data_IF_389981900839
#
_entry.id   IF_389981900839
#
_cell.length_a   1.000
_cell.length_b   1.000
_cell.length_c   1.000
_cell.angle_alpha   90.00
_cell.angle_beta   90.00
_cell.angle_gamma   90.00
#
_symmetry.space_group_name_H-M   'P 1'
#
loop_
_entity.id
_entity.type
_entity.pdbx_description
1 polymer ?
#
# COMPACT_ATOMS: atom_id res chain seq x y z
N UNK A 1 -14.04 -28.92 -0.21
CA UNK A 1 -14.22 -27.55 -0.11
C UNK A 1 -13.16 -27.24 -0.16
N UNK A 2 -12.08 -26.92 -0.80
CA UNK A 2 -11.17 -25.85 -0.47
C UNK A 2 -11.11 -24.39 -0.41
N UNK A 3 -10.51 -24.29 1.65
CA UNK A 3 -10.89 -22.81 1.80
C UNK A 3 -9.51 -22.36 1.07
N UNK A 4 -10.07 -21.43 0.16
CA UNK A 4 -8.62 -20.44 -0.49
C UNK A 4 -8.63 -19.45 0.44
N UNK A 5 -7.56 -19.50 1.26
CA UNK A 5 -6.77 -18.82 2.09
C UNK A 5 -6.65 -17.36 1.65
N UNK A 6 -7.41 -16.32 1.72
CA UNK A 6 -7.26 -15.06 0.88
C UNK A 6 -5.88 -14.75 1.82
N UNK A 7 -4.54 -14.75 1.30
CA UNK A 7 -3.43 -13.66 1.84
C UNK A 7 -3.61 -12.27 1.66
N UNK A 8 -3.73 -11.78 2.84
CA UNK A 8 -3.91 -10.63 3.30
C UNK A 8 -2.66 -10.28 3.42
N UNK A 9 -1.92 -8.95 3.27
CA UNK A 9 -1.14 -8.11 3.34
C UNK A 9 -0.86 -7.75 5.06
N UNK A 10 -2.04 -7.79 5.67
CA UNK A 10 -2.21 -8.10 7.02
C UNK A 10 -0.95 -9.00 8.22
N UNK A 11 -1.97 -9.76 6.91
CA UNK A 11 -1.32 -11.11 7.84
C UNK A 11 0.08 -11.45 7.01
N UNK A 12 1.50 -11.67 8.01
CA UNK A 12 2.81 -12.08 7.84
C UNK A 12 3.69 -10.98 7.71
N UNK A 13 4.02 -10.40 8.67
CA UNK A 13 5.58 -9.32 9.04
C UNK A 13 6.70 -10.82 8.48
N UNK A 14 6.02 -12.06 7.61
CA UNK A 14 7.10 -12.45 6.94
C UNK A 14 7.39 -11.43 5.84
N UNK A 15 8.92 -11.10 5.93
CA UNK A 15 9.42 -10.50 5.09
C UNK A 15 9.95 -11.49 3.80
N UNK A 16 8.62 -11.21 2.89
CA UNK A 16 9.29 -12.12 1.83
C UNK A 16 10.65 -11.01 1.29
N UNK A 17 12.06 -11.55 1.52
CA UNK A 17 13.39 -11.65 1.19
C UNK A 17 13.31 -11.73 -0.10
N UNK A 18 13.10 -10.51 -0.72
CA UNK A 18 13.37 -10.16 -2.15
C UNK A 18 14.69 -9.72 -2.21
N UNK A 19 15.47 -10.49 -3.42
CA UNK A 19 17.31 -10.47 -3.21
C UNK A 19 17.86 -9.60 -3.84
N UNK A 20 17.18 -7.70 -3.34
CA UNK A 20 17.48 -6.51 -3.69
C UNK A 20 17.55 -6.33 -2.26
N UNK A 21 17.50 -6.69 -1.06
CA UNK A 21 17.67 -6.12 0.18
C UNK A 21 19.98 -6.07 0.30
N UNK A 22 20.76 -5.17 -0.45
CA UNK A 22 22.09 -5.23 -0.26
C UNK A 22 22.04 -4.99 1.21
N UNK A 23 22.07 -5.91 1.64
CA UNK A 23 22.76 -6.19 3.16
C UNK A 23 24.47 -5.19 3.32
N UNK A 24 24.45 -3.78 3.64
CA UNK A 24 25.58 -3.08 3.66
C UNK A 24 26.45 -3.72 4.94
N UNK A 25 27.15 -4.50 4.79
CA UNK A 25 28.13 -4.84 6.27
C UNK A 25 28.91 -3.35 6.76
N UNK A 26 28.45 -2.58 7.50
CA UNK A 26 29.46 -1.28 7.57
C UNK A 26 30.86 -2.13 8.27
N UNK A 27 32.39 -2.25 7.11
CA UNK A 27 32.94 -2.54 7.87
C UNK A 27 34.24 -1.24 7.99
N UNK A 28 34.19 -0.66 9.35
CA UNK A 28 35.14 0.64 10.02
C UNK A 28 36.29 0.76 9.13
N UNK A 29 37.01 -0.62 9.38
CA UNK A 29 38.44 -0.82 8.98
C UNK A 29 38.61 -0.68 7.81
N UNK A 30 37.79 -0.77 6.43
CA UNK A 30 37.79 -1.21 5.25
C UNK A 30 38.57 0.17 4.29
N UNK A 31 38.32 0.69 5.09
CA UNK A 31 38.85 2.46 4.99
C UNK A 31 39.68 2.98 5.67
N UNK A 32 40.73 4.34 5.06
CA UNK A 32 41.64 4.97 5.49
C UNK A 32 40.66 5.85 6.69
N UNK A 33 40.78 6.40 7.99
CA UNK A 33 40.20 8.08 8.31
C UNK A 33 40.97 8.79 7.71
N UNK A 34 39.96 9.76 6.78
CA UNK A 34 40.05 10.62 6.36
C UNK A 34 39.75 12.03 7.22
N UNK A 35 40.51 12.82 7.57
CA UNK A 35 40.56 14.14 8.47
C UNK A 35 39.08 14.82 7.84
N UNK A 36 37.92 14.66 8.76
CA UNK A 36 36.85 16.20 8.63
C UNK A 36 35.71 14.86 7.74
N UNK A 37 36.03 13.74 7.48
CA UNK A 37 35.22 12.89 6.81
C UNK A 37 34.41 11.95 8.08
N UNK A 38 33.03 11.93 7.80
CA UNK A 38 32.29 11.59 8.90
C UNK A 38 32.15 9.76 8.11
N UNK A 39 32.54 9.67 7.14
CA UNK A 39 32.17 8.39 6.59
C UNK A 39 30.30 8.65 5.68
N UNK A 40 30.27 7.33 5.17
CA UNK A 40 28.99 7.16 4.75
C UNK A 40 27.80 7.02 5.42
N UNK A 41 27.07 8.26 5.32
CA UNK A 41 25.58 8.36 6.19
C UNK A 41 24.96 7.50 5.65
N UNK A 42 23.94 6.23 5.65
CA UNK A 42 22.68 6.38 4.94
C UNK A 42 21.73 6.58 5.27
N UNK A 43 21.42 8.12 5.18
CA UNK A 43 19.74 7.90 5.15
C UNK A 43 18.93 6.76 4.60
N UNK A 44 18.62 6.22 5.33
CA UNK A 44 17.45 4.92 4.86
C UNK A 44 16.58 5.85 4.76
N UNK A 45 15.97 5.87 3.24
CA UNK A 45 15.11 6.33 2.25
C UNK A 45 13.95 5.58 2.65
N UNK A 46 13.39 4.63 3.13
CA UNK A 46 12.68 3.61 3.70
C UNK A 46 12.67 3.24 5.37
N UNK A 47 11.40 3.15 5.88
CA UNK A 47 11.51 2.66 7.21
C UNK A 47 11.96 1.46 7.05
N UNK A 48 12.62 1.06 8.25
CA UNK A 48 13.36 -0.10 8.36
C UNK A 48 12.27 -1.88 8.60
N UNK A 49 10.91 -1.33 8.81
CA UNK A 49 9.88 -2.43 8.95
C UNK A 49 9.34 -1.91 8.18
N UNK A 50 8.50 -2.56 7.07
CA UNK A 50 7.72 -2.75 5.64
C UNK A 50 6.53 -2.51 6.86
N UNK A 51 5.29 -1.73 6.47
CA UNK A 51 4.09 -1.71 7.10
C UNK A 51 3.33 -2.57 6.63
N UNK A 52 2.76 -3.42 7.75
CA UNK A 52 1.79 -5.12 6.88
C UNK A 52 0.92 -4.28 5.66
N UNK A 53 -0.08 -3.78 5.93
CA UNK A 53 -0.91 -3.16 5.39
C UNK A 53 -0.07 -2.60 3.75
N UNK A 54 0.97 -2.25 3.77
CA UNK A 54 1.83 -1.50 2.91
C UNK A 54 0.56 -0.13 2.51
N UNK A 55 0.52 0.34 1.19
CA UNK A 55 -0.35 1.72 0.79
C UNK A 55 -1.91 0.69 0.33
N UNK A 56 -2.34 -0.06 0.96
CA UNK A 56 -3.51 -0.87 0.21
C UNK A 56 -4.37 -0.84 1.60
N UNK A 57 -4.44 -0.60 2.88
CA UNK A 57 -5.05 -0.41 4.03
C UNK A 57 -4.84 0.87 4.83
N UNK A 58 -5.50 1.61 5.73
CA UNK A 58 -4.93 2.52 6.80
C UNK A 58 -4.08 2.07 7.44
N UNK A 59 -2.88 3.14 7.80
CA UNK A 59 -1.13 2.62 8.03
C UNK A 59 -1.86 2.20 9.44
N UNK A 60 -2.67 2.63 10.00
CA UNK A 60 -2.94 2.25 11.88
C UNK A 60 -3.93 1.30 11.98
N UNK A 61 -4.45 0.18 10.62
CA UNK A 61 -5.62 -0.63 10.35
C UNK A 61 -4.52 -2.00 10.79
N UNK A 62 -5.27 -2.40 11.72
CA UNK A 62 -5.09 -3.96 11.94
C UNK A 62 -6.40 -4.93 11.32
N UNK A 63 -6.10 -6.78 11.25
CA UNK A 63 -6.98 -7.17 11.47
C UNK A 63 -8.15 -7.95 11.62
N UNK A 64 -8.20 -7.44 12.41
CA UNK A 64 -9.04 -7.22 13.47
C UNK A 64 -10.34 -6.06 13.37
N UNK A 65 -9.78 -5.00 13.30
CA UNK A 65 -10.50 -3.89 12.72
C UNK A 65 -11.10 -4.46 10.92
N UNK A 66 -10.34 -4.77 10.14
CA UNK A 66 -10.81 -5.04 9.03
C UNK A 66 -12.20 -5.93 9.27
N UNK A 67 -11.96 -7.30 10.00
CA UNK A 67 -12.96 -8.29 10.00
C UNK A 67 -13.92 -7.83 10.79
N UNK A 68 -13.44 -6.87 11.63
CA UNK A 68 -15.36 -6.46 12.27
C UNK A 68 -16.23 -5.44 11.40
N UNK A 69 -15.05 -4.33 10.78
CA UNK A 69 -15.68 -3.31 9.77
C UNK A 69 -16.67 -4.39 8.45
N UNK A 70 -15.46 -5.12 7.81
CA UNK A 70 -16.28 -6.27 6.63
C UNK A 70 -17.12 -7.14 6.86
N UNK A 71 -17.70 -7.37 8.57
CA UNK A 71 -18.28 -8.28 8.72
C UNK A 71 -19.98 -7.50 8.84
N UNK A 72 -19.79 -6.44 9.08
CA UNK A 72 -21.21 -4.92 9.36
C UNK A 72 -21.01 -4.68 8.10
N UNK A 73 -20.55 -4.89 6.75
CA UNK A 73 -21.56 -4.42 5.23
C UNK A 73 -21.87 -5.60 4.69
N UNK A 74 -22.72 -4.99 3.55
CA UNK A 74 -23.59 -5.74 2.87
C UNK A 74 -22.62 -6.90 2.05
N UNK A 75 -23.69 -7.51 1.62
CA UNK A 75 -22.14 -8.99 0.74
C UNK A 75 -21.57 -8.43 -0.40
N UNK A 76 -22.50 -7.47 -0.83
CA UNK A 76 -21.98 -6.70 -2.01
C UNK A 76 -20.74 -5.76 -1.68
N UNK A 77 -20.69 -5.07 -0.52
CA UNK A 77 -19.79 -4.39 -0.31
C UNK A 77 -18.57 -5.42 0.23
N UNK A 78 -18.94 -6.09 0.92
CA UNK A 78 -17.70 -7.67 1.29
C UNK A 78 -16.84 -8.10 -0.03
N UNK A 79 -17.61 -8.45 -0.71
CA UNK A 79 -17.13 -8.79 -1.92
C UNK A 79 -16.36 -7.47 -2.88
N UNK A 80 -16.40 -6.58 -2.35
CA UNK A 80 -15.72 -5.01 -3.00
C UNK A 80 -14.16 -5.09 -1.85
N UNK A 81 -14.99 -4.90 -0.78
CA UNK A 81 -13.63 -4.90 0.05
C UNK A 81 -12.45 -6.53 0.23
N UNK A 82 -13.03 -7.30 -0.12
CA UNK A 82 -11.88 -8.31 -0.64
C UNK A 82 -11.65 -8.94 -1.69
N UNK A 83 -11.99 -7.38 -2.96
CA UNK A 83 -11.81 -7.61 -4.15
C UNK A 83 -9.90 -7.37 -4.32
N UNK A 84 -9.75 -7.92 -5.11
CA UNK A 84 -8.00 -7.36 -5.82
C UNK A 84 -7.69 -6.34 -5.95
N UNK A 85 -8.99 -5.40 -6.28
CA UNK A 85 -8.43 -4.28 -6.90
C UNK A 85 -9.29 -2.90 -6.58
N UNK A 86 -9.17 -2.95 -5.58
CA UNK A 86 -9.89 -1.96 -4.22
C UNK A 86 -8.74 -1.66 -3.07
N UNK A 87 -9.15 -0.24 -2.94
CA UNK A 87 -7.71 -0.03 -1.67
C UNK A 87 -9.06 0.50 -0.94
N UNK A 88 -8.62 0.04 0.67
CA UNK A 88 -9.36 -0.02 1.93
C UNK A 88 -9.01 1.69 2.54
N UNK A 89 -9.51 2.97 2.81
CA UNK A 89 -9.44 4.10 3.76
C UNK A 89 -9.91 4.77 4.24
N UNK A 90 -9.59 5.72 5.56
CA UNK A 90 -10.38 6.16 6.33
C UNK A 90 -10.34 7.60 5.79
N UNK A 91 -12.22 8.09 6.64
CA UNK A 91 -12.49 9.70 5.76
C UNK A 91 -11.74 10.55 6.46
N UNK A 92 -11.10 9.71 7.98
CA UNK A 92 -10.08 10.73 8.51
C UNK A 92 -9.00 11.73 8.03
N UNK A 93 -8.43 10.68 7.01
CA UNK A 93 -7.00 11.31 6.60
C UNK A 93 -6.93 11.78 5.39
N UNK A 94 -8.41 12.32 4.56
CA UNK A 94 -8.68 13.08 3.39
C UNK A 94 -8.84 14.57 4.60
N UNK A 95 -9.02 14.47 6.10
CA UNK A 95 -9.05 16.28 6.65
C UNK A 95 -8.00 16.71 6.99
N UNK A 96 -6.87 15.12 7.23
CA UNK A 96 -5.52 16.17 7.51
C UNK A 96 -4.58 16.81 6.82
N UNK A 97 -4.90 16.70 5.33
CA UNK A 97 -4.15 17.80 3.98
C UNK A 97 -4.38 19.37 4.60
N UNK A 98 -5.52 19.61 5.03
CA UNK A 98 -6.13 20.69 5.79
C UNK A 98 -6.05 21.16 7.01
N UNK A 99 -5.30 20.99 7.96
CA UNK A 99 -5.33 21.06 9.61
C UNK A 99 -3.47 21.14 9.91
N UNK A 100 -2.68 21.68 10.43
CA UNK A 100 -1.79 21.91 11.14
C UNK A 100 -1.29 20.88 12.21
N UNK A 101 -0.10 20.14 12.50
CA UNK A 101 -0.10 19.21 13.46
C UNK A 101 0.47 19.77 14.49
N UNK A 102 -0.82 19.59 14.97
CA UNK A 102 -0.77 19.57 16.89
C UNK A 102 -1.09 18.21 17.81
N UNK A 103 -0.28 17.35 18.39
CA UNK A 103 -0.31 16.37 18.63
C UNK A 103 -1.16 16.42 19.78
N UNK A 104 -1.89 15.27 20.24
CA UNK A 104 -2.22 14.20 21.34
C UNK A 104 -3.59 13.22 21.58
N UNK A 105 -3.26 12.16 22.19
CA UNK A 105 -3.67 11.33 23.11
C UNK A 105 -5.07 10.37 22.15
N UNK A 106 -4.55 9.09 21.93
CA UNK A 106 -4.54 7.90 22.69
C UNK A 106 -5.49 7.76 23.00
N UNK A 107 -6.49 6.61 22.56
CA UNK A 107 -7.05 5.37 23.49
C UNK A 107 -8.67 6.23 23.50
N UNK A 108 -9.68 4.80 22.80
CA UNK A 108 -11.14 4.68 23.05
C UNK A 108 -11.99 5.46 21.96
N UNK A 109 -11.66 4.20 20.19
CA UNK A 109 -13.33 4.05 20.37
C UNK A 109 -12.38 2.69 19.22
N UNK A 110 -12.42 2.10 19.14
CA UNK A 110 -12.28 1.04 17.76
C UNK A 110 -13.54 0.55 17.16
N UNK A 111 -14.72 1.26 17.87
CA UNK A 111 -15.92 0.76 17.10
C UNK A 111 -15.96 2.29 16.86
N UNK A 112 -15.84 3.46 16.75
CA UNK A 112 -16.14 4.39 16.03
C UNK A 112 -15.20 4.47 14.67
N UNK A 113 -14.09 4.16 14.61
CA UNK A 113 -12.94 4.28 13.88
C UNK A 113 -13.46 3.04 12.58
N UNK A 114 -14.47 1.62 13.06
CA UNK A 114 -14.74 1.12 12.08
C UNK A 114 -15.83 1.81 10.83
N UNK A 115 -16.76 2.40 11.66
CA UNK A 115 -17.17 3.47 10.75
C UNK A 115 -16.67 4.65 9.64
N UNK A 116 -15.54 5.08 9.59
CA UNK A 116 -14.97 5.62 9.34
C UNK A 116 -13.82 5.02 7.71
N UNK A 117 -14.24 4.32 7.72
CA UNK A 117 -13.83 2.57 6.56
C UNK A 117 -14.45 2.59 5.46
N UNK A 118 -14.09 2.63 4.49
CA UNK A 118 -14.73 2.48 2.40
C UNK A 118 -13.37 1.83 2.23
N UNK A 119 -14.49 1.55 0.95
CA UNK A 119 -13.41 1.23 -0.38
C UNK A 119 -13.61 1.75 -1.71
N UNK A 120 -12.58 1.88 -1.82
CA UNK A 120 -11.75 2.61 -3.27
C UNK A 120 -11.33 2.02 -4.39
N UNK A 121 -11.65 1.95 -5.26
CA UNK A 121 -11.67 1.04 -6.95
C UNK A 121 -10.02 1.45 -7.25
N UNK A 122 -9.62 0.49 -7.49
CA UNK A 122 -7.84 1.42 -8.14
C UNK A 122 -8.26 1.72 -9.44
N UNK A 123 -9.58 1.82 -10.21
CA UNK A 123 -9.34 2.99 -11.34
C UNK A 123 -9.94 4.16 -10.84
N UNK A 124 -10.37 4.53 -9.95
CA UNK A 124 -10.42 5.67 -9.03
C UNK A 124 -9.50 6.21 -8.44
N UNK A 125 -8.41 5.27 -7.81
CA UNK A 125 -7.42 5.92 -6.60
C UNK A 125 -6.13 6.14 -7.37
N UNK A 126 -6.08 5.52 -8.93
CA UNK A 126 -4.90 5.53 -9.67
C UNK A 126 -5.18 5.96 -10.59
N UNK A 127 -6.68 6.86 -10.59
CA UNK A 127 -6.89 7.39 -12.01
C UNK A 127 -6.21 8.09 -13.07
N UNK A 128 -5.15 8.86 -12.31
CA UNK A 128 -3.83 9.69 -13.40
C UNK A 128 -3.23 8.91 -13.81
N UNK A 129 -2.79 7.82 -13.43
CA UNK A 129 -1.61 6.79 -13.76
C UNK A 129 -2.16 5.70 -14.66
N UNK A 130 -3.34 5.52 -14.50
CA UNK A 130 -4.24 4.86 -15.32
C UNK A 130 -4.86 5.06 -16.65
N UNK A 131 -5.05 5.99 -16.80
CA UNK A 131 -5.72 6.96 -17.98
C UNK A 131 -4.75 7.56 -18.75
N UNK A 132 -3.91 7.99 -18.09
CA UNK A 132 -2.49 7.73 -19.11
C UNK A 132 -1.66 6.55 -19.83
N UNK A 133 -1.62 5.28 -19.03
CA UNK A 133 -1.46 3.90 -19.86
C UNK A 133 -2.29 3.86 -20.73
N UNK A 134 -3.95 3.68 -20.04
CA UNK A 134 -4.99 3.47 -21.10
C UNK A 134 -4.86 4.15 -22.71
N UNK A 135 -4.28 5.47 -22.50
CA UNK A 135 -4.23 6.56 -23.35
C UNK A 135 -2.73 5.79 -24.38
N UNK A 136 -1.72 5.30 -23.83
CA UNK A 136 -0.86 4.71 -24.60
C UNK A 136 -1.09 3.53 -25.00
N UNK A 137 -1.96 2.77 -24.63
CA UNK A 137 -1.61 1.19 -24.79
C UNK A 137 -3.14 1.23 -25.96
N UNK A 138 -3.86 2.16 -26.18
CA UNK A 138 -4.50 2.56 -27.79
C UNK A 138 -3.63 2.93 -28.57
N UNK A 139 -3.19 3.90 -28.33
CA UNK A 139 -1.97 4.56 -29.22
C UNK A 139 -1.03 3.04 -29.84
N UNK A 140 -0.72 2.28 -28.94
CA UNK A 140 0.26 1.41 -29.04
C UNK A 140 -0.83 0.06 -30.23
N UNK A 141 -1.78 0.28 -29.70
CA UNK A 141 -2.98 -0.91 -30.30
C UNK A 141 -2.97 -0.55 -31.91
N UNK A 142 -3.48 0.65 -32.25
CA UNK A 142 -3.92 1.52 -33.32
C UNK A 142 -2.37 1.28 -34.28
N UNK A 143 -1.45 0.98 -33.77
CA UNK A 143 -0.05 1.60 -34.70
C UNK A 143 0.21 -0.27 -35.23
N UNK A 144 -0.22 -1.24 -33.90
CA UNK A 144 0.26 -2.66 -34.02
C UNK A 144 -0.95 -3.21 -35.07
N UNK A 145 -0.15 -3.33 -36.25
CA UNK A 145 -0.40 -3.95 -37.32
C UNK A 145 -1.22 -5.22 -37.17
N UNK A 146 -1.01 -6.01 -36.12
CA UNK A 146 -1.41 -7.14 -35.78
C UNK A 146 -3.00 -7.64 -35.04
N UNK A 147 -3.60 -8.76 -35.48
CA UNK A 147 -4.86 -8.10 -34.96
C UNK A 147 -5.32 -9.10 -33.83
N UNK A 148 -4.18 -9.38 -32.86
CA UNK A 148 -3.89 -10.68 -31.93
C UNK A 148 -3.42 -9.21 -31.00
N UNK A 149 -3.07 -8.31 -30.53
CA UNK A 149 -2.96 -7.63 -30.25
C UNK A 149 -4.00 -6.10 -30.26
N UNK A 150 -5.24 -6.35 -30.18
CA UNK A 150 -6.39 -5.35 -30.70
C UNK A 150 -7.24 -6.08 -29.21
N UNK A 151 -7.40 -7.54 -29.36
CA UNK A 151 -8.67 -7.57 -28.41
C UNK A 151 -8.36 -7.22 -26.91
N UNK A 152 -6.83 -6.79 -26.64
CA UNK A 152 -7.16 -6.77 -25.17
C UNK A 152 -7.13 -5.37 -24.47
N UNK A 153 -7.56 -4.29 -25.16
CA UNK A 153 -7.89 -3.30 -24.93
C UNK A 153 -9.47 -2.60 -25.06
#
# INVERSE_FOLDING_TARGET
>A
MKSSTFRSCLDENEAFLATTDSAIKLLPEATKPVSGWKGLEYKAAFPMLKPPGANFYPPDMDKKEFKLWNDSLTEKEQNDAMGFFTVIKRHSEFSLDSSSPNHAVHGTNHLMTAHDLYSVPYSKEYNSFLRKAAELLHEAGDLAGSPRYIELY
#
